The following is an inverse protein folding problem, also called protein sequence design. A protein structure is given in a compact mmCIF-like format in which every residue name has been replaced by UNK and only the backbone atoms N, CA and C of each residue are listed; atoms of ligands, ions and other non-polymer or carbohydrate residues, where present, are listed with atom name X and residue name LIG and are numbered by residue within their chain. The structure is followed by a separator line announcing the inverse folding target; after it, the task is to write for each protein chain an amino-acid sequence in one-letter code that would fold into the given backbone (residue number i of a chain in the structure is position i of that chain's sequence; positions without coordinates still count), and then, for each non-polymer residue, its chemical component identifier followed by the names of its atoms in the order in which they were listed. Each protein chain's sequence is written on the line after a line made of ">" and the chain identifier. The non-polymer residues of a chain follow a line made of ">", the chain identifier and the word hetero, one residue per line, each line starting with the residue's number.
data_IF_055895798171
#
_entry.id   IF_055895798171
#
_cell.length_a   1.000
_cell.length_b   1.000
_cell.length_c   1.000
_cell.angle_alpha   90.00
_cell.angle_beta   90.00
_cell.angle_gamma   90.00
#
_symmetry.space_group_name_H-M   'P 1'
#
loop_
_entity.id
_entity.type
_entity.pdbx_description
1 polymer ?
#
# COMPACT_ATOMS: atom_id res chain seq x y z
N UNK A 1 8.49 6.30 10.53
CA UNK A 1 8.74 6.74 8.91
C UNK A 1 9.52 7.75 8.68
N UNK A 2 10.68 7.58 7.88
CA UNK A 2 11.43 8.62 7.47
C UNK A 2 12.09 8.56 5.80
N UNK A 3 12.02 9.53 5.40
CA UNK A 3 12.60 9.76 3.65
C UNK A 3 13.85 9.47 3.65
N UNK A 4 14.26 8.77 2.61
CA UNK A 4 15.66 8.25 2.40
C UNK A 4 16.02 8.67 0.53
N UNK A 5 17.33 8.50 0.74
CA UNK A 5 17.56 8.89 -0.67
C UNK A 5 17.24 9.90 -1.29
N UNK A 6 17.59 11.37 -0.92
CA UNK A 6 17.07 12.51 -1.81
C UNK A 6 15.67 12.50 -2.01
N UNK A 7 14.88 11.72 -1.00
CA UNK A 7 13.52 11.74 -1.22
C UNK A 7 12.55 10.58 -1.97
N UNK A 8 13.65 10.06 -2.35
CA UNK A 8 12.81 8.74 -3.46
C UNK A 8 11.95 8.00 -3.03
N UNK A 9 12.09 7.55 -1.47
CA UNK A 9 10.67 6.35 -0.90
C UNK A 9 10.85 7.04 0.68
N UNK A 10 10.32 6.34 0.82
CA UNK A 10 9.90 5.97 2.86
C UNK A 10 10.25 4.81 3.54
N UNK A 11 11.18 5.16 4.32
CA UNK A 11 11.36 3.57 4.96
C UNK A 11 10.49 3.54 6.57
N UNK A 12 9.65 2.10 7.03
CA UNK A 12 10.04 2.05 8.30
C UNK A 12 10.68 2.17 9.39
N UNK A 13 10.73 2.78 10.15
CA UNK A 13 11.56 2.51 11.17
C UNK A 13 11.31 1.93 12.46
N UNK A 14 10.11 1.13 12.82
CA UNK A 14 9.63 0.35 13.74
C UNK A 14 9.88 -0.64 13.22
N UNK A 15 10.20 -1.58 12.19
CA UNK A 15 10.55 -2.71 11.89
C UNK A 15 11.65 -3.27 12.08
N UNK A 16 11.33 -4.51 12.68
CA UNK A 16 12.57 -5.54 13.15
C UNK A 16 13.84 -5.38 11.73
N UNK A 17 14.79 -5.94 12.17
CA UNK A 17 16.12 -6.03 10.87
C UNK A 17 15.18 -7.57 10.09
N UNK A 18 15.66 -7.91 8.78
CA UNK A 18 15.10 -8.55 8.49
C UNK A 18 14.52 -8.84 7.40
N UNK A 19 13.37 -7.46 7.47
CA UNK A 19 13.17 -7.16 6.01
C UNK A 19 13.44 -5.56 5.81
N UNK A 20 13.62 -4.88 3.65
CA UNK A 20 13.33 -4.12 3.05
C UNK A 20 11.95 -3.87 3.38
N UNK A 21 11.55 -2.06 3.15
CA UNK A 21 10.26 -1.61 3.67
C UNK A 21 10.62 -0.53 3.05
N UNK A 22 10.03 0.12 1.96
CA UNK A 22 9.84 1.07 0.95
C UNK A 22 8.99 1.25 0.14
N UNK A 23 8.39 3.29 0.67
CA UNK A 23 7.02 3.44 -0.08
C UNK A 23 7.72 4.69 -0.71
N UNK A 24 7.54 4.38 -2.20
CA UNK A 24 8.16 5.04 -3.14
C UNK A 24 7.23 6.69 -3.22
N UNK A 25 8.57 7.56 -3.57
CA UNK A 25 7.69 9.12 -3.82
C UNK A 25 7.49 9.18 -5.26
N UNK A 26 6.69 9.97 -5.95
CA UNK A 26 7.25 10.48 -7.67
C UNK A 26 8.28 11.25 -7.86
N UNK A 27 9.58 11.12 -6.90
CA UNK A 27 10.44 11.46 -7.23
C UNK A 27 11.91 11.00 -7.76
N UNK A 28 12.78 11.31 -8.34
CA UNK A 28 13.91 10.37 -9.14
C UNK A 28 13.88 9.86 -10.01
N UNK A 29 12.81 9.41 -10.37
CA UNK A 29 12.68 8.27 -11.84
C UNK A 29 12.31 9.30 -13.47
N UNK A 30 12.36 8.42 -14.02
CA UNK A 30 11.98 8.83 -15.40
C UNK A 30 10.88 9.12 -15.99
N UNK A 31 10.38 10.40 -16.68
CA UNK A 31 9.58 10.53 -17.32
C UNK A 31 9.48 10.28 -18.30
N UNK A 32 7.88 9.80 -19.04
CA UNK A 32 7.73 9.14 -20.37
C UNK A 32 5.75 9.35 -20.30
N UNK A 33 5.09 10.01 -21.84
CA UNK A 33 3.79 9.72 -21.67
C UNK A 33 3.19 10.76 -20.86
N UNK A 34 3.60 12.06 -20.48
CA UNK A 34 2.86 13.07 -20.07
C UNK A 34 2.92 12.50 -18.22
N UNK A 35 3.47 11.32 -18.02
CA UNK A 35 3.66 11.29 -16.29
C UNK A 35 5.38 11.35 -15.73
N UNK A 36 5.13 12.72 -15.07
CA UNK A 36 6.56 13.05 -14.87
C UNK A 36 6.85 12.54 -13.36
N UNK A 37 8.11 12.24 -13.68
CA UNK A 37 9.06 11.53 -12.36
C UNK A 37 8.46 10.19 -12.12
N UNK A 38 9.01 9.52 -11.10
CA UNK A 38 8.67 7.79 -11.17
C UNK A 38 7.39 7.28 -10.67
N UNK A 39 7.43 6.14 -11.86
CA UNK A 39 6.04 5.79 -11.71
C UNK A 39 6.33 4.29 -12.16
N UNK A 40 6.36 3.11 -10.90
CA UNK A 40 6.73 2.18 -11.18
C UNK A 40 5.49 1.17 -11.24
N UNK A 41 4.55 1.80 -12.68
CA UNK A 41 3.54 1.13 -12.68
C UNK A 41 3.28 0.51 -14.24
N UNK A 42 3.46 -0.82 -14.60
CA UNK A 42 3.35 -1.25 -16.05
C UNK A 42 1.92 -0.77 -16.70
N UNK A 43 1.01 -0.55 -16.15
CA UNK A 43 -0.30 -0.03 -16.41
C UNK A 43 -0.52 1.34 -16.91
N UNK A 44 0.20 2.21 -17.35
CA UNK A 44 -0.33 3.41 -17.14
C UNK A 44 0.05 4.12 -18.41
N UNK A 45 0.18 3.26 -19.13
CA UNK A 45 0.50 3.43 -20.81
C UNK A 45 2.23 3.85 -21.13
N UNK A 46 2.97 3.58 -19.99
CA UNK A 46 4.40 4.14 -20.09
C UNK A 46 5.30 3.23 -20.98
N UNK A 47 6.19 3.23 -21.68
CA UNK A 47 7.19 2.04 -22.34
C UNK A 47 7.42 1.07 -21.49
N UNK A 48 7.68 -0.32 -21.26
CA UNK A 48 7.71 -0.78 -20.33
C UNK A 48 9.56 -0.70 -19.60
N UNK A 49 10.22 0.07 -20.75
CA UNK A 49 11.64 0.03 -19.83
C UNK A 49 11.73 1.53 -19.45
N UNK A 50 10.60 2.48 -19.46
CA UNK A 50 10.66 3.36 -18.56
C UNK A 50 10.46 3.18 -17.30
N UNK A 51 9.67 2.17 -16.96
CA UNK A 51 8.89 1.34 -16.10
C UNK A 51 10.19 0.74 -15.07
N UNK A 52 10.38 -0.28 -16.33
CA UNK A 52 11.81 -1.16 -15.44
C UNK A 52 12.67 -0.21 -15.14
N UNK A 53 12.80 1.03 -15.47
CA UNK A 53 13.85 2.26 -15.31
C UNK A 53 13.70 2.91 -13.87
N UNK A 54 12.61 3.03 -13.89
CA UNK A 54 11.97 3.40 -12.45
C UNK A 54 11.90 2.91 -11.28
N UNK A 55 11.74 1.20 -11.76
CA UNK A 55 11.62 0.36 -10.51
C UNK A 55 13.34 0.14 -10.42
N UNK A 56 14.23 0.27 -11.07
CA UNK A 56 15.72 0.27 -11.23
C UNK A 56 16.19 1.08 -9.75
N UNK A 57 16.06 2.31 -10.19
CA UNK A 57 15.86 3.97 -9.47
C UNK A 57 15.86 3.23 -8.06
N UNK A 58 14.66 2.69 -7.69
CA UNK A 58 13.90 2.07 -6.62
C UNK A 58 14.76 1.49 -6.16
N UNK A 59 15.04 0.72 -6.60
CA UNK A 59 15.38 -0.95 -6.20
C UNK A 59 16.33 -0.69 -5.58
N UNK A 60 17.62 0.34 -6.44
CA UNK A 60 18.84 0.38 -6.06
C UNK A 60 19.00 1.71 -5.08
N UNK A 61 18.30 2.15 -4.39
CA UNK A 61 18.03 3.22 -3.13
C UNK A 61 17.22 2.15 -2.52
N UNK A 62 16.42 1.26 -2.23
CA UNK A 62 15.61 0.64 -1.34
C UNK A 62 16.87 -1.31 -0.73
N UNK A 63 17.43 -1.31 -2.05
CA UNK A 63 17.97 -2.78 -1.53
C UNK A 63 17.63 -3.56 -2.31
N UNK A 64 16.33 -4.06 -3.60
CA UNK A 64 15.85 -4.75 -4.04
C UNK A 64 16.07 -4.39 -5.37
N UNK A 65 16.02 -5.66 -6.63
CA UNK A 65 16.01 -5.50 -7.94
C UNK A 65 14.85 -5.55 -8.80
N UNK A 66 14.60 -5.10 -10.10
CA UNK A 66 13.20 -5.35 -10.78
C UNK A 66 13.03 -6.71 -10.83
N UNK A 67 13.75 -7.46 -10.96
CA UNK A 67 13.76 -9.08 -11.37
C UNK A 67 13.58 -9.66 -10.02
N UNK A 68 13.41 -9.41 -8.70
CA UNK A 68 12.52 -9.51 -7.31
C UNK A 68 11.50 -9.25 -7.06
N UNK A 69 11.07 -8.22 -7.97
CA UNK A 69 9.51 -7.88 -7.82
C UNK A 69 8.63 -8.64 -8.15
N UNK A 70 7.19 -8.69 -7.69
CA UNK A 70 6.16 -9.06 -7.82
C UNK A 70 4.92 -8.49 -7.68
N UNK A 71 4.25 -7.66 -9.17
CA UNK A 71 3.32 -6.71 -9.10
C UNK A 71 2.41 -7.51 -9.90
N UNK A 72 1.27 -7.19 -8.95
CA UNK A 72 0.01 -8.19 -9.42
C UNK A 72 -1.41 -6.98 -10.18
N UNK A 73 -2.16 -7.01 -10.53
CA UNK A 73 -3.47 -6.61 -11.55
C UNK A 73 -4.34 -6.09 -9.54
N UNK A 74 -4.33 -5.22 -9.81
CA UNK A 74 -5.22 -4.66 -8.39
C UNK A 74 -6.63 -4.45 -8.65
N UNK A 75 -7.55 -4.77 -8.22
CA UNK A 75 -9.03 -4.76 -8.65
C UNK A 75 -9.81 -4.47 -7.68
N UNK A 76 -9.05 -3.75 -6.54
CA UNK A 76 -10.07 -2.85 -5.39
C UNK A 76 -10.73 -4.23 -4.69
N UNK A 77 -10.54 -5.34 -4.98
CA UNK A 77 -11.18 -6.74 -4.09
C UNK A 77 -10.28 -6.81 -2.64
N UNK A 78 -10.37 -8.15 -2.01
CA UNK A 78 -9.77 -9.01 -1.53
C UNK A 78 -9.26 -10.31 -1.49
N UNK A 79 -8.88 -10.65 -2.32
CA UNK A 79 -8.35 -11.85 -3.30
C UNK A 79 -6.83 -11.62 -2.78
N UNK A 80 -5.93 -12.32 -2.23
CA UNK A 80 -4.68 -12.57 -1.22
C UNK A 80 -4.07 -14.13 -2.31
N UNK A 81 -2.86 -13.23 -3.14
CA UNK A 81 -1.66 -14.27 -3.46
C UNK A 81 -0.78 -14.71 -2.60
N UNK A 82 -0.14 -16.01 -2.75
CA UNK A 82 0.57 -16.57 -2.01
C UNK A 82 1.49 -16.45 -3.04
N UNK A 83 2.68 -15.83 -3.07
CA UNK A 83 4.08 -15.67 -4.20
C UNK A 83 5.36 -16.55 -3.77
N UNK A 84 5.47 -16.98 -4.80
CA UNK A 84 7.09 -17.87 -4.75
C UNK A 84 7.89 -17.41 -5.63
N UNK A 85 8.80 -17.90 -4.92
CA UNK A 85 10.58 -17.33 -5.35
C UNK A 85 10.59 -17.54 -7.06
N UNK A 86 9.98 -18.41 -7.92
CA UNK A 86 9.64 -18.83 -9.32
C UNK A 86 9.05 -17.71 -10.02
N UNK A 87 7.76 -16.73 -9.24
CA UNK A 87 7.01 -15.93 -9.61
C UNK A 87 7.74 -14.88 -9.66
N UNK A 88 9.17 -14.46 -9.51
CA UNK A 88 9.69 -13.14 -9.53
C UNK A 88 9.42 -12.99 -10.76
N UNK A 89 9.60 -11.09 -11.08
CA UNK A 89 9.42 -10.66 -12.13
C UNK A 89 8.22 -10.63 -12.88
N UNK A 90 7.39 -11.11 -12.43
CA UNK A 90 5.59 -10.90 -12.74
C UNK A 90 5.07 -9.24 -12.80
N UNK A 91 4.57 -8.82 -13.95
CA UNK A 91 4.45 -7.54 -13.83
C UNK A 91 5.20 -6.79 -14.70
N UNK A 92 6.35 -7.45 -14.57
CA UNK A 92 7.26 -6.54 -15.75
C UNK A 92 8.34 -7.43 -16.50
N UNK A 93 8.17 -8.49 -16.24
CA UNK A 93 9.24 -9.24 -17.12
C UNK A 93 8.38 -10.80 -17.22
N UNK A 94 7.41 -11.46 -16.57
CA UNK A 94 6.69 -12.29 -16.96
C UNK A 94 4.51 -11.44 -16.65
N UNK A 95 3.91 -12.51 -17.39
CA UNK A 95 2.71 -11.77 -17.36
C UNK A 95 2.06 -11.86 -16.23
N UNK A 96 1.01 -10.92 -15.30
CA UNK A 96 0.12 -11.40 -14.35
C UNK A 96 -0.63 -12.55 -14.68
N UNK A 97 -1.17 -13.18 -13.96
CA UNK A 97 -1.66 -14.58 -13.90
C UNK A 97 -3.17 -14.50 -13.20
N UNK A 98 -3.28 -13.98 -12.05
CA UNK A 98 -4.53 -13.55 -10.93
C UNK A 98 -4.12 -12.28 -10.48
N UNK A 99 -5.78 -11.78 -10.75
CA UNK A 99 -5.65 -10.47 -10.03
C UNK A 99 -5.93 -10.52 -8.39
N UNK A 100 -4.92 -9.66 -7.82
CA UNK A 100 -4.90 -9.68 -6.49
C UNK A 100 -4.57 -8.29 -5.82
N UNK A 101 -5.48 -8.25 -4.67
CA UNK A 101 -5.30 -6.90 -3.88
C UNK A 101 -4.19 -6.82 -2.58
N UNK A 102 -3.71 -8.19 -2.17
CA UNK A 102 -2.86 -8.70 -1.19
C UNK A 102 -2.02 -9.44 -2.05
N UNK A 103 -0.92 -9.75 -1.36
CA UNK A 103 0.43 -10.24 -1.51
C UNK A 103 1.27 -10.75 0.04
N UNK A 104 1.00 -12.12 -0.23
CA UNK A 104 2.10 -13.16 0.87
C UNK A 104 3.14 -13.76 1.18
N UNK A 105 4.37 -14.07 1.58
CA UNK A 105 5.52 -15.13 1.20
C UNK A 105 6.37 -15.41 2.40
N UNK A 106 6.74 -16.43 2.59
CA UNK A 106 8.07 -16.12 3.56
C UNK A 106 9.24 -16.53 2.35
N UNK A 107 9.65 -16.48 1.07
CA UNK A 107 11.03 -16.54 0.21
C UNK A 107 11.55 -15.32 0.39
N UNK A 108 12.49 -15.39 0.66
CA UNK A 108 13.53 -14.34 0.53
C UNK A 108 14.01 -13.85 -0.70
N UNK A 109 14.38 -12.87 -1.01
CA UNK A 109 14.27 -12.25 -2.28
C UNK A 109 13.20 -11.73 -2.91
N UNK A 110 12.32 -12.25 -2.62
CA UNK A 110 10.56 -11.81 -3.35
C UNK A 110 10.13 -10.31 -2.80
N UNK A 111 9.99 -9.27 -3.75
CA UNK A 111 9.99 -8.09 -3.62
C UNK A 111 8.45 -7.82 -3.93
N UNK A 112 7.42 -8.47 -2.58
CA UNK A 112 6.08 -7.82 -2.99
C UNK A 112 5.81 -6.61 -3.04
N UNK A 113 5.01 -6.17 -4.23
CA UNK A 113 4.90 -4.52 -4.70
C UNK A 113 3.33 -4.41 -5.04
N UNK A 114 2.85 -3.24 -4.15
CA UNK A 114 1.37 -2.91 -4.32
C UNK A 114 1.15 -1.81 -4.43
N UNK A 115 0.85 -0.99 -6.11
CA UNK A 115 0.47 0.20 -6.46
C UNK A 115 -0.33 0.71 -5.64
N UNK A 116 -0.37 2.16 -5.29
CA UNK A 116 -1.12 3.39 -5.34
C UNK A 116 -1.09 4.46 -5.84
N UNK A 117 -2.44 5.25 -5.46
CA UNK A 117 -2.54 6.72 -5.87
C UNK A 117 -3.73 7.04 -4.89
N UNK A 118 -3.31 7.23 -3.57
CA UNK A 118 -4.28 7.71 -3.02
C UNK A 118 -5.01 6.19 -1.55
N UNK A 119 -5.00 5.20 -2.41
CA UNK A 119 -5.45 4.26 -1.89
C UNK A 119 -4.21 3.87 -0.63
N UNK A 120 -4.36 3.05 0.94
CA UNK A 120 -3.76 2.74 1.35
C UNK A 120 -2.74 1.78 1.29
N UNK A 121 -1.77 1.46 0.99
CA UNK A 121 -0.93 0.30 1.27
C UNK A 121 -0.19 0.34 2.87
N UNK A 122 -0.57 -1.18 3.02
CA UNK A 122 -0.39 -1.79 3.91
C UNK A 122 1.13 -3.01 3.81
N UNK A 123 2.13 -2.90 4.64
CA UNK A 123 3.22 -3.81 4.46
C UNK A 123 3.00 -4.63 5.78
N UNK A 124 3.20 -5.43 5.95
CA UNK A 124 3.08 -6.56 7.53
C UNK A 124 4.44 -7.41 7.17
N UNK A 125 4.96 -7.57 8.14
CA UNK A 125 6.45 -8.38 8.66
C UNK A 125 6.10 -9.19 9.87
N UNK A 126 5.90 -10.76 9.89
CA UNK A 126 6.45 -11.21 10.76
C UNK A 126 7.83 -11.77 11.40
N UNK A 127 8.86 -11.15 12.34
CA UNK A 127 10.01 -11.42 12.31
C UNK A 127 10.36 -12.48 12.88
N UNK A 128 9.36 -13.45 13.37
CA UNK A 128 9.58 -15.03 14.19
C UNK A 128 9.21 -15.78 13.09
N UNK A 129 8.51 -15.89 11.98
CA UNK A 129 8.05 -17.00 10.94
C UNK A 129 8.90 -16.46 9.97
N UNK A 130 9.35 -15.76 9.63
CA UNK A 130 10.14 -14.93 8.51
C UNK A 130 9.32 -14.67 7.21
N UNK A 131 7.88 -14.33 7.36
CA UNK A 131 6.93 -13.82 6.25
C UNK A 131 6.14 -12.46 6.38
N UNK A 132 5.77 -12.30 5.06
CA UNK A 132 5.99 -11.09 4.85
C UNK A 132 4.43 -10.92 4.05
N UNK A 133 3.69 -9.54 4.23
CA UNK A 133 2.32 -9.22 3.40
C UNK A 133 2.85 -7.94 2.57
N UNK A 134 2.05 -7.51 2.21
CA UNK A 134 1.90 -6.47 1.35
C UNK A 134 0.17 -6.31 0.71
N UNK A 135 -0.70 -5.52 1.03
CA UNK A 135 -2.05 -5.18 1.00
C UNK A 135 -2.04 -3.72 0.29
N UNK A 136 -2.96 -4.22 -0.96
CA UNK A 136 -3.79 -2.41 -1.45
C UNK A 136 -5.05 -2.13 -0.60
N UNK A 137 -5.00 -1.30 0.04
CA UNK A 137 -6.51 -1.10 1.24
C UNK A 137 -7.19 0.19 0.22
N UNK A 138 -7.57 0.10 -0.65
CA UNK A 138 -8.85 1.30 -1.26
C UNK A 138 -10.24 1.25 -0.12
N UNK A 139 -10.61 2.29 -0.44
CA UNK A 139 -11.93 2.09 0.50
C UNK A 139 -12.68 1.00 -0.14
N UNK A 140 -13.14 0.39 -0.98
CA UNK A 140 -13.84 -0.77 -0.78
C UNK A 140 -12.52 -2.14 -0.29
N UNK A 141 -11.78 -2.18 -0.88
CA UNK A 141 -10.89 -3.25 0.18
C UNK A 141 -10.53 -3.12 1.23
N UNK A 142 -10.61 -1.74 2.11
CA UNK A 142 -10.87 -1.81 3.57
C UNK A 142 -12.22 -2.03 3.89
N UNK A 143 -13.20 -2.28 3.00
CA UNK A 143 -14.79 -2.40 3.79
C UNK A 143 -14.98 -3.78 3.26
N UNK A 144 -14.31 -4.58 2.95
CA UNK A 144 -13.72 -6.10 2.71
C UNK A 144 -12.76 -6.36 3.87
N UNK A 145 -12.08 -5.41 4.78
CA UNK A 145 -11.21 -5.96 5.82
C UNK A 145 -9.72 -7.19 5.12
N UNK A 146 -9.43 -6.29 3.94
CA UNK A 146 -8.17 -6.85 3.17
C UNK A 146 -7.18 -7.31 4.18
N UNK A 147 -6.90 -5.80 4.70
CA UNK A 147 -5.68 -5.68 6.41
C UNK A 147 -5.73 -7.03 7.01
N UNK A 148 -6.94 -7.13 7.74
CA UNK A 148 -7.07 -8.30 8.68
C UNK A 148 -7.10 -9.35 8.04
N UNK A 149 -7.34 -9.60 6.52
CA UNK A 149 -7.53 -10.82 6.11
C UNK A 149 -6.23 -11.06 5.54
N UNK A 150 -5.25 -10.39 5.41
CA UNK A 150 -3.71 -10.63 5.04
C UNK A 150 -2.89 -11.07 6.31
N UNK A 151 -3.44 -10.19 7.77
CA UNK A 151 -3.11 -11.04 8.70
C UNK A 151 -3.08 -12.33 8.88
N UNK A 152 -4.96 -12.55 9.20
CA UNK A 152 -4.99 -13.81 9.09
C UNK A 152 -4.52 -15.37 8.07
N UNK A 153 -4.26 -14.56 6.67
CA UNK A 153 -3.40 -15.70 5.62
C UNK A 153 -2.32 -15.91 6.52
N UNK A 154 -1.42 -14.87 6.71
CA UNK A 154 -0.15 -15.35 6.68
C UNK A 154 0.11 -16.05 8.21
N UNK A 155 -1.04 -15.79 9.26
CA UNK A 155 -1.10 -17.48 10.07
C UNK A 155 -1.51 -18.29 9.31
N UNK A 156 -2.52 -18.12 8.64
CA UNK A 156 -3.02 -19.81 8.34
C UNK A 156 -2.27 -20.45 7.38
N UNK A 157 -0.92 -19.85 6.85
CA UNK A 157 -0.06 -20.53 5.97
C UNK A 157 1.55 -20.60 6.00
N UNK A 158 1.27 -19.49 7.50
CA UNK A 158 3.22 -19.77 7.69
C UNK A 158 3.29 -19.95 9.51
N UNK A 159 1.87 -19.77 10.41
CA UNK A 159 1.97 -20.66 11.70
C UNK A 159 2.23 -19.12 12.34
N UNK A 160 2.39 -17.71 11.63
CA UNK A 160 2.58 -16.91 12.07
C UNK A 160 1.33 -16.25 13.28
N UNK A 161 1.65 -15.70 14.26
CA UNK A 161 1.44 -15.32 15.40
C UNK A 161 1.30 -13.66 15.36
N UNK A 162 -0.04 -12.98 15.18
CA UNK A 162 -0.47 -11.58 15.27
C UNK A 162 0.22 -10.72 15.44
N UNK A 163 0.43 -11.17 17.27
CA UNK A 163 1.04 -10.12 18.26
C UNK A 163 2.49 -10.27 18.24
N UNK A 164 3.00 -10.72 17.25
CA UNK A 164 4.97 -10.79 17.00
C UNK A 164 4.92 -10.20 15.56
N UNK A 165 3.63 -9.93 14.62
CA UNK A 165 3.93 -9.27 13.82
C UNK A 165 3.76 -7.53 13.86
N UNK A 166 4.39 -7.06 12.48
CA UNK A 166 4.66 -6.12 12.84
C UNK A 166 4.07 -4.75 11.25
N UNK A 167 3.38 -3.79 11.14
CA UNK A 167 2.61 -3.50 10.05
C UNK A 167 3.14 -2.07 9.72
N UNK A 168 3.25 -1.37 8.97
CA UNK A 168 3.10 -0.09 8.43
C UNK A 168 1.65 0.64 7.62
N UNK A 169 1.61 1.60 7.74
CA UNK A 169 0.11 1.99 6.98
C UNK A 169 1.06 3.09 6.13
N UNK A 170 0.96 2.46 4.75
CA UNK A 170 2.28 4.22 3.93
C UNK A 170 0.91 5.42 3.79
N UNK A 171 2.19 6.13 3.08
CA UNK A 171 1.08 7.06 2.51
C UNK A 171 0.11 6.97 1.50
N UNK A 172 -1.40 7.45 2.25
CA UNK A 172 -2.15 7.97 0.98
C UNK A 172 -3.05 8.83 1.35
N UNK A 173 -4.05 8.69 0.54
CA UNK A 173 -5.09 10.70 0.78
C UNK A 173 -5.85 10.46 2.46
N UNK A 174 -5.17 11.43 2.95
CA UNK A 174 -5.63 11.33 4.52
C UNK A 174 -7.19 12.20 5.12
N UNK A 175 -7.68 12.22 5.98
CA UNK A 175 -8.91 12.28 6.19
C UNK A 175 -9.38 13.74 6.09
N UNK A 176 -8.15 14.52 6.11
CA UNK A 176 -8.59 16.04 5.23
C UNK A 176 -8.81 16.11 3.91
N UNK A 177 -8.60 15.24 3.20
CA UNK A 177 -8.79 15.41 2.00
C UNK A 177 -9.39 13.96 1.28
N UNK A 178 -10.01 13.38 1.89
CA UNK A 178 -11.01 12.45 1.45
C UNK A 178 -12.06 12.53 2.01
N UNK A 179 -12.76 13.25 1.22
CA UNK A 179 -14.58 13.85 1.22
C UNK A 179 -15.16 12.53 -0.11
N UNK A 180 -15.84 11.72 0.49
CA UNK A 180 -16.84 11.05 0.38
C UNK A 180 -18.10 11.10 0.66
N UNK A 181 -19.28 10.42 -0.47
CA UNK A 181 -20.52 10.77 0.03
C UNK A 181 -20.66 9.13 1.46
N UNK A 182 -22.32 9.02 1.71
CA UNK A 182 -22.58 8.24 2.44
C UNK A 182 -22.60 7.01 2.40
N UNK A 183 -22.01 6.57 1.06
CA UNK A 183 -21.67 5.00 0.52
C UNK A 183 -20.63 4.41 1.33
N UNK A 184 -19.16 5.47 1.52
CA UNK A 184 -17.89 5.14 2.14
C UNK A 184 -18.40 4.86 3.78
N UNK A 185 -18.43 6.09 4.64
CA UNK A 185 -18.89 5.80 5.91
C UNK A 185 -19.73 4.39 6.45
N UNK A 186 -20.81 4.03 5.54
CA UNK A 186 -21.94 3.19 5.68
C UNK A 186 -21.09 1.89 4.90
N UNK A 187 -19.98 1.83 4.66
CA UNK A 187 -19.29 0.47 4.07
C UNK A 187 -18.43 0.46 5.26
N UNK A 188 -17.52 1.06 5.75
CA UNK A 188 -16.81 0.89 7.06
C UNK A 188 -17.83 0.92 8.22
N UNK A 189 -18.96 1.36 8.34
CA UNK A 189 -19.38 0.73 9.74
C UNK A 189 -19.96 -0.23 9.43
N UNK A 190 -20.11 -1.09 7.77
CA UNK A 190 -20.27 -2.42 8.18
C UNK A 190 -19.33 -3.47 8.09
N UNK A 191 -18.15 -2.91 8.95
CA UNK A 191 -17.31 -3.80 8.75
C UNK A 191 -16.61 -3.55 10.14
N UNK A 192 -16.78 -2.13 10.73
CA UNK A 192 -16.10 -1.92 12.29
C UNK A 192 -17.18 -1.66 13.62
N UNK A 193 -18.44 -1.65 12.77
CA UNK A 193 -19.55 -1.18 13.89
C UNK A 193 -19.42 0.39 14.23
N UNK A 194 -19.78 0.79 15.52
CA UNK A 194 -19.88 1.62 16.07
C UNK A 194 -18.28 2.34 16.42
N UNK A 195 -17.25 1.60 15.72
CA UNK A 195 -15.62 1.85 16.42
C UNK A 195 -15.37 2.99 15.13
N UNK A 196 -15.80 2.39 13.65
CA UNK A 196 -15.41 3.41 12.96
C UNK A 196 -15.98 4.72 12.72
N UNK A 197 -16.70 5.54 13.88
CA UNK A 197 -17.27 6.97 14.00
C UNK A 197 -16.04 7.81 14.32
N UNK A 198 -15.20 7.46 15.26
CA UNK A 198 -14.11 7.91 15.27
C UNK A 198 -13.16 8.34 14.42
N UNK A 199 -13.51 7.80 13.24
CA UNK A 199 -12.43 7.83 11.59
C UNK A 199 -13.37 8.30 10.57
N UNK A 200 -14.47 8.84 11.14
CA UNK A 200 -15.47 9.54 9.96
C UNK A 200 -16.02 10.90 10.86
N UNK A 201 -15.95 11.97 9.92
CA UNK A 201 -16.30 13.45 10.41
C UNK A 201 -17.22 13.75 8.87
N UNK A 202 -18.43 14.75 9.77
CA UNK A 202 -19.36 14.92 8.76
C UNK A 202 -19.56 16.45 8.62
N UNK A 203 -19.55 17.29 7.43
CA UNK A 203 -19.55 18.31 6.82
C UNK A 203 -20.60 18.73 5.95
N UNK A 204 -21.80 20.18 6.37
CA UNK A 204 -22.44 20.68 5.46
C UNK A 204 -20.94 21.99 4.74
N UNK A 205 -21.81 21.94 3.47
CA UNK A 205 -21.51 23.12 2.95
C UNK A 205 -22.48 23.32 1.86
N UNK A 206 -22.67 24.59 1.17
CA UNK A 206 -23.69 25.60 0.58
C UNK A 206 -23.76 24.62 -0.86
N UNK A 207 -22.98 24.16 -1.44
CA UNK A 207 -22.29 23.94 -2.46
C UNK A 207 -22.74 22.25 -2.86
N UNK A 208 -22.22 21.59 -1.79
CA UNK A 208 -22.29 20.46 -1.79
C UNK A 208 -22.90 19.45 -1.06
N UNK A 209 -24.01 20.23 0.21
CA UNK A 209 -24.79 19.59 0.70
C UNK A 209 -23.95 19.11 1.82
N UNK A 210 -24.62 17.85 2.54
CA UNK A 210 -24.06 16.64 3.72
C UNK A 210 -22.31 15.97 2.82
N UNK A 211 -21.41 16.08 3.64
CA UNK A 211 -19.96 15.04 3.01
C UNK A 211 -19.71 14.51 4.41
N UNK A 212 -18.94 13.57 4.02
CA UNK A 212 -18.11 12.75 5.10
C UNK A 212 -16.93 12.96 4.70
N UNK A 213 -15.33 13.15 5.70
CA UNK A 213 -14.38 12.63 5.79
C UNK A 213 -13.90 11.73 6.39
N UNK A 214 -13.54 10.68 5.56
CA UNK A 214 -13.45 9.26 6.28
C UNK A 214 -11.16 9.30 6.22
N UNK A 215 -10.80 8.89 7.24
CA UNK A 215 -9.47 8.37 8.04
C UNK A 215 -9.46 6.89 7.43
N UNK A 216 -9.09 6.55 6.26
CA UNK A 216 -8.68 4.84 6.09
C UNK A 216 -7.84 4.19 6.44
N UNK A 217 -6.75 5.16 6.93
CA UNK A 217 -5.19 4.77 8.03
C UNK A 217 -5.93 4.54 9.51
N UNK A 218 -6.38 5.26 10.32
CA UNK A 218 -7.32 5.09 11.26
C UNK A 218 -8.35 3.73 11.38
N UNK A 219 -9.07 3.38 10.21
CA UNK A 219 -9.82 2.60 9.83
C UNK A 219 -9.03 1.14 9.74
N UNK A 220 -7.76 1.15 9.25
CA UNK A 220 -7.15 0.11 8.77
C UNK A 220 -6.14 -0.23 9.94
N UNK A 221 -5.66 0.74 10.98
CA UNK A 221 -5.44 0.86 11.74
C UNK A 221 -6.18 -0.35 12.83
N UNK A 222 -7.52 -0.07 12.99
CA UNK A 222 -8.63 -0.85 13.99
C UNK A 222 -8.68 -2.13 13.31
N UNK A 223 -8.73 -1.93 11.90
CA UNK A 223 -8.80 -3.87 11.57
C UNK A 223 -7.55 -4.47 11.78
N UNK A 224 -6.37 -3.96 11.54
CA UNK A 224 -5.41 -4.56 12.36
C UNK A 224 -5.02 -4.93 13.54
N UNK A 225 -5.40 -3.84 14.52
CA UNK A 225 -5.86 -4.52 16.01
C UNK A 225 -7.06 -5.27 16.25
N UNK A 226 -7.89 -5.53 15.42
CA UNK A 226 -8.34 -6.32 15.27
C UNK A 226 -8.22 -7.54 14.65
N UNK A 227 -7.27 -7.92 13.95
CA UNK A 227 -6.27 -9.09 13.64
C UNK A 227 -5.54 -9.35 14.31
N UNK A 228 -5.26 -8.81 16.04
CA UNK A 228 -4.51 -9.12 16.86
C UNK A 228 -3.18 -8.77 16.86
N UNK A 229 -2.83 -7.76 15.61
CA UNK A 229 -1.35 -6.72 15.64
C UNK A 229 -1.27 -5.82 17.24
N UNK A 230 -0.45 -5.47 17.96
CA UNK A 230 -0.25 -4.58 19.06
C UNK A 230 -0.19 -3.76 18.09
N UNK A 231 -1.28 -2.30 19.00
CA UNK A 231 -1.14 -1.11 18.08
C UNK A 231 0.78 0.00 18.00
N UNK A 232 1.37 -0.57 19.64
CA UNK A 232 2.72 -0.59 19.11
C UNK A 232 3.40 -0.95 18.05
N UNK A 233 3.04 -1.89 17.78
CA UNK A 233 3.86 -2.44 16.38
C UNK A 233 3.11 -1.89 15.16
N UNK A 234 2.10 -1.01 15.25
CA UNK A 234 1.63 -0.41 13.82
C UNK A 234 2.33 0.63 13.70
N UNK A 235 2.92 1.08 12.70
CA UNK A 235 3.38 2.30 12.10
C UNK A 235 2.61 3.01 11.36
N UNK A 236 2.24 4.33 11.21
CA UNK A 236 1.47 4.68 10.64
C UNK A 236 1.86 6.13 9.83
N UNK A 237 2.04 6.37 8.52
CA UNK A 237 2.75 7.78 7.58
C UNK A 237 1.76 8.65 8.36
N UNK A 238 2.05 9.92 8.65
CA UNK A 238 1.32 11.03 8.88
C UNK A 238 1.27 12.11 7.19
N UNK A 239 1.84 11.29 6.10
CA UNK A 239 1.77 11.85 4.90
C UNK A 239 0.19 11.98 4.21
N UNK A 240 -0.06 13.32 3.70
CA UNK A 240 -1.29 12.86 2.66
C UNK A 240 -0.68 13.26 1.26
N UNK A 241 -1.25 12.06 0.71
CA UNK A 241 -0.73 12.25 -0.94
C UNK A 241 -1.43 13.11 -2.00
N UNK A 242 -2.63 14.01 -1.25
CA UNK A 242 -3.24 14.63 -2.07
C UNK A 242 -2.62 16.55 -1.58
N UNK A 243 -2.57 16.22 -0.46
CA UNK A 243 -1.63 17.33 0.22
C UNK A 243 -0.66 17.84 -0.40
N UNK A 244 0.41 17.17 -0.54
CA UNK A 244 1.74 16.47 -1.02
C UNK A 244 2.06 16.17 -2.40
N UNK A 245 1.79 16.46 -3.41
CA UNK A 245 1.59 16.56 -4.56
C UNK A 245 2.87 16.53 -5.52
N UNK A 246 4.08 17.39 -4.24
CA UNK A 246 5.18 17.39 -4.74
C UNK A 246 6.23 16.00 -4.81
N UNK A 247 5.48 15.66 -3.53
CA UNK A 247 6.15 14.05 -2.99
C UNK A 247 5.48 12.69 -3.94
N UNK A 248 4.29 13.25 -4.12
CA UNK A 248 3.28 12.13 -3.98
C UNK A 248 2.17 12.13 -5.29
N UNK A 249 2.20 11.37 -6.14
CA UNK A 249 0.81 10.39 -6.84
C UNK A 249 -0.77 10.96 -6.04
N UNK A 250 -1.34 11.40 -7.03
CA UNK A 250 -2.88 11.18 -5.96
C UNK A 250 -3.88 11.43 -7.44
N UNK A 251 -4.68 10.18 -7.16
CA UNK A 251 -5.71 10.25 -8.24
C UNK A 251 -6.70 11.02 -7.92
N UNK A 252 -7.11 11.88 -6.77
CA UNK A 252 -8.01 12.76 -6.08
C UNK A 252 -7.34 14.10 -6.89
N UNK A 253 -6.20 14.01 -7.27
CA UNK A 253 -5.94 15.77 -6.94
C UNK A 253 -5.78 15.78 -9.08
N UNK A 254 -5.19 14.46 -9.72
CA UNK A 254 -4.06 14.83 -10.61
C UNK A 254 -5.43 13.69 -11.89
N UNK A 255 -6.32 12.81 -11.31
CA UNK A 255 -6.77 12.35 -12.37
C UNK A 255 -6.49 11.25 -13.33
N UNK A 256 -6.62 10.76 -14.34
CA UNK A 256 -5.90 9.70 -15.12
C UNK A 256 -4.46 10.00 -15.73
N UNK A 257 -4.01 11.59 -15.66
CA UNK A 257 -2.57 11.51 -15.93
C UNK A 257 -1.55 11.72 -14.59
N UNK A 258 -2.25 10.85 -13.87
CA UNK A 258 -1.08 10.50 -12.61
C UNK A 258 -0.22 9.50 -13.05
N UNK A 259 1.30 9.38 -12.45
CA UNK A 259 1.65 7.75 -12.50
C UNK A 259 0.99 6.81 -10.83
N UNK A 260 1.84 6.43 -10.44
CA UNK A 260 1.77 5.34 -9.31
C UNK A 260 2.54 5.18 -8.31
N UNK A 261 2.38 5.30 -6.82
CA UNK A 261 3.40 4.53 -6.09
C UNK A 261 3.51 3.31 -5.74
N UNK A 262 4.59 2.92 -5.51
CA UNK A 262 5.00 1.49 -4.95
C UNK A 262 5.03 1.61 -3.72
N UNK A 263 4.43 0.52 -2.97
CA UNK A 263 4.88 -0.03 -1.41
C UNK A 263 5.79 -1.18 -1.39
N UNK A 264 6.53 -1.60 -1.31
CA UNK A 264 7.72 -2.75 -1.66
C UNK A 264 8.03 -3.33 -0.56
N UNK A 265 7.87 -4.71 0.37
CA UNK A 265 8.76 -5.26 1.09
C UNK A 265 9.17 -6.56 0.68
N UNK A 266 10.50 -7.05 1.33
CA UNK A 266 10.75 -7.83 1.36
C UNK A 266 11.69 -8.58 2.13
N UNK A 267 11.77 -10.04 2.15
CA UNK A 267 13.07 -10.42 2.96
C UNK A 267 14.19 -10.66 2.85
N UNK A 268 15.02 -10.60 3.36
CA UNK A 268 16.87 -10.28 3.54
C UNK A 268 17.56 -11.14 4.38
#
# INVERSE_FOLDING_TARGET
>A
MRLKDGNIYISCENFPAGAVTCFSTRLGGKSACGIEGMSPDPWKGQPIETVIANCRVLGEAAGFKPEDMYITSQVHGDNIKRVSKEERGTGLFLPVKVDADALITDEPNVALTIRTADCTPILIYDPVRRAIGAAHAGHKGTALDIAGKTVRRLAEEYGSNPQDMHAAIGPCISKCCFETDIDVPEAMRSVLGDAAESAIAEKVTPEKGLKYFVDLKAINKMLLMRAGIKSENIEISENCTYCESDLFWSHRRMGALRGSLAAVIMLV
#
